data_IF_347908405066
#
_entry.id   IF_347908405066
#
_cell.length_a   1.000
_cell.length_b   1.000
_cell.length_c   1.000
_cell.angle_alpha   90.00
_cell.angle_beta   90.00
_cell.angle_gamma   90.00
#
_symmetry.space_group_name_H-M   'P 1'
#
loop_
_entity.id
_entity.type
_entity.pdbx_description
1 polymer ?
#
# COMPACT_ATOMS: atom_id res chain seq x y z
N UNK A 1 -17.24 2.67 -7.34
CA UNK A 1 -16.14 2.54 -7.87
C UNK A 1 -14.94 2.99 -6.70
N UNK A 2 -13.67 2.85 -5.85
CA UNK A 2 -12.41 3.48 -5.43
C UNK A 2 -12.52 3.95 -6.32
N UNK A 3 -11.25 4.89 -6.32
CA UNK A 3 -10.09 5.36 -6.91
C UNK A 3 -8.87 4.90 -6.48
N UNK A 4 -8.31 4.45 -7.71
CA UNK A 4 -6.78 4.03 -7.50
C UNK A 4 -6.18 5.52 -6.46
N UNK A 5 -6.01 6.38 -6.46
CA UNK A 5 -5.46 7.45 -6.32
C UNK A 5 -6.14 7.63 -4.82
N UNK A 6 -6.91 6.87 -4.33
CA UNK A 6 -7.52 7.42 -2.95
C UNK A 6 -6.82 6.30 -2.56
N UNK A 7 -6.48 4.94 -3.00
CA UNK A 7 -6.28 3.73 -1.90
C UNK A 7 -4.95 4.08 -1.86
N UNK A 8 -3.73 4.49 -2.81
CA UNK A 8 -2.46 4.55 -2.52
C UNK A 8 -2.08 5.89 -1.93
N UNK A 9 -2.65 7.09 -1.47
CA UNK A 9 -2.62 8.14 -0.99
C UNK A 9 -3.09 7.53 0.89
N UNK A 10 -4.51 6.98 0.73
CA UNK A 10 -4.06 5.77 2.17
C UNK A 10 -3.02 4.99 2.48
N UNK A 11 -2.57 4.66 1.61
CA UNK A 11 -1.87 3.42 1.79
C UNK A 11 -0.16 4.22 2.22
N UNK A 12 0.05 5.39 1.24
CA UNK A 12 1.41 6.24 1.76
C UNK A 12 1.22 6.92 3.15
N UNK A 13 -0.26 7.39 3.46
CA UNK A 13 -0.90 8.26 4.92
C UNK A 13 -0.01 7.10 5.90
N UNK A 14 -0.48 5.45 5.75
CA UNK A 14 -0.21 4.94 6.23
C UNK A 14 1.16 4.31 6.82
N UNK A 15 2.14 4.67 5.83
CA UNK A 15 3.55 4.48 5.51
C UNK A 15 4.16 5.75 6.51
N UNK A 16 3.44 7.20 6.17
CA UNK A 16 3.89 8.38 6.83
C UNK A 16 3.75 8.22 8.39
N UNK A 17 2.27 7.92 8.80
CA UNK A 17 1.70 8.04 10.47
C UNK A 17 2.19 6.94 10.76
N UNK A 18 2.56 5.93 10.28
CA UNK A 18 2.86 4.50 10.61
C UNK A 18 1.02 4.16 11.61
N UNK A 19 0.14 4.41 10.49
CA UNK A 19 -1.25 4.49 11.66
C UNK A 19 -1.81 3.73 10.77
N UNK A 20 -2.25 2.55 10.90
CA UNK A 20 -3.14 1.37 9.49
C UNK A 20 -4.58 2.14 9.68
N UNK A 21 -5.04 2.39 10.32
CA UNK A 21 -6.42 3.03 10.06
C UNK A 21 -6.77 3.51 8.96
N UNK A 22 -5.80 4.78 8.05
CA UNK A 22 -5.83 5.22 6.92
C UNK A 22 -6.11 4.07 6.03
N UNK A 23 -5.49 3.14 5.51
CA UNK A 23 -5.26 1.95 4.61
C UNK A 23 -6.47 0.92 5.09
N UNK A 24 -6.77 0.91 6.42
CA UNK A 24 -7.56 -0.43 6.62
C UNK A 24 -8.73 -0.55 6.08
N UNK A 25 -9.80 0.99 6.01
CA UNK A 25 -11.31 0.66 5.43
C UNK A 25 -11.25 0.30 3.96
N UNK A 26 -10.38 0.60 3.14
CA UNK A 26 -10.16 0.06 2.00
C UNK A 26 -10.03 -1.28 2.05
N UNK A 27 -9.61 -2.11 2.82
CA UNK A 27 -9.13 -3.67 2.77
C UNK A 27 -10.22 -4.48 3.67
N UNK A 28 -10.38 -5.28 2.91
CA UNK A 28 -11.20 -7.00 3.34
C UNK A 28 -10.53 -7.33 4.64
N UNK A 29 -11.37 -7.91 5.65
CA UNK A 29 -10.88 -9.28 6.30
C UNK A 29 -9.60 -10.38 6.02
N UNK A 30 -9.79 -10.38 4.64
CA UNK A 30 -9.54 -11.38 3.62
C UNK A 30 -8.25 -11.45 2.88
N UNK A 31 -7.83 -9.88 2.77
CA UNK A 31 -6.81 -9.08 2.23
C UNK A 31 -5.77 -10.08 1.98
N UNK A 32 -4.89 -9.85 0.80
CA UNK A 32 -4.17 -10.88 1.06
C UNK A 32 -2.88 -9.57 0.11
N UNK A 33 -1.57 -9.94 -0.14
CA UNK A 33 -0.55 -8.95 -0.65
C UNK A 33 0.41 -10.23 -0.94
N UNK A 34 0.35 -10.40 -2.78
CA UNK A 34 1.42 -10.61 -3.38
C UNK A 34 2.54 -10.10 -3.46
N UNK A 35 3.92 -10.36 -3.08
CA UNK A 35 5.14 -9.82 -3.73
C UNK A 35 5.72 -9.65 -4.78
N UNK A 36 6.81 -9.28 -5.07
CA UNK A 36 7.36 -9.61 -6.55
C UNK A 36 8.31 -11.24 -6.96
N UNK A 37 8.33 -11.89 -5.57
CA UNK A 37 8.82 -13.34 -5.56
C UNK A 37 7.95 -14.49 -5.32
N UNK A 38 6.26 -13.46 -5.43
CA UNK A 38 5.33 -14.38 -5.37
C UNK A 38 5.08 -15.65 -3.74
N UNK A 39 5.46 -14.61 -2.57
CA UNK A 39 5.41 -14.66 -1.35
C UNK A 39 4.01 -13.95 -1.04
N UNK A 40 2.86 -14.44 -0.40
CA UNK A 40 1.59 -14.35 -0.07
C UNK A 40 1.62 -13.76 1.61
N UNK A 41 1.15 -12.73 1.36
CA UNK A 41 1.30 -12.18 3.05
C UNK A 41 -0.53 -11.93 3.60
N UNK A 42 -1.10 -11.65 4.56
CA UNK A 42 -2.38 -11.90 4.90
C UNK A 42 -2.35 -9.89 5.62
N UNK A 43 -3.61 -9.71 5.88
CA UNK A 43 -3.65 -8.34 6.20
C UNK A 43 -2.76 -8.08 7.50
N UNK A 44 -2.43 -9.35 8.67
CA UNK A 44 -1.83 -8.96 9.32
C UNK A 44 -0.30 -8.49 9.00
N UNK A 45 0.30 -9.13 8.40
CA UNK A 45 1.57 -9.07 7.78
C UNK A 45 1.81 -7.44 6.80
N UNK A 46 0.62 -7.25 6.14
CA UNK A 46 0.32 -5.92 5.40
C UNK A 46 0.24 -5.38 6.61
N UNK A 47 -0.48 -4.89 7.67
CA UNK A 47 0.02 -4.09 8.78
C UNK A 47 1.29 -4.03 9.21
N UNK A 48 1.86 -5.21 10.10
CA UNK A 48 2.89 -5.00 10.44
C UNK A 48 3.64 -4.69 9.51
N UNK A 49 3.91 -4.64 7.91
CA UNK A 49 5.21 -3.98 7.55
C UNK A 49 5.04 -2.32 6.94
N UNK A 50 3.29 -1.85 7.00
CA UNK A 50 3.12 -0.53 6.93
C UNK A 50 3.48 0.51 8.35
N UNK A 51 3.34 -0.70 9.08
CA UNK A 51 3.88 0.21 10.89
C UNK A 51 5.03 0.41 11.07
N UNK A 52 6.09 -0.39 10.21
CA UNK A 52 7.48 -0.59 10.36
C UNK A 52 7.82 0.91 10.16
N UNK A 53 7.06 1.21 8.57
CA UNK A 53 7.51 2.74 8.14
C UNK A 53 8.94 2.70 7.21
N UNK A 54 9.22 1.52 7.07
CA UNK A 54 10.63 1.65 6.04
C UNK A 54 10.40 2.24 5.06
N UNK A 55 9.79 2.86 4.40
CA UNK A 55 9.35 2.93 2.89
C UNK A 55 8.66 4.29 2.65
N UNK A 56 8.20 4.95 1.55
CA UNK A 56 7.54 6.28 1.01
C UNK A 56 7.12 5.35 0.11
N UNK A 57 5.99 5.95 -0.76
CA UNK A 57 5.25 5.64 -1.89
C UNK A 57 5.00 6.79 -2.36
N UNK A 58 5.38 7.40 -3.60
CA UNK A 58 4.64 8.73 -4.21
C UNK A 58 4.72 8.64 -5.81
N UNK A 59 4.28 9.75 -6.45
CA UNK A 59 3.84 9.93 -7.75
C UNK A 59 2.95 8.70 -8.58
N UNK A 60 1.97 8.86 -7.67
CA UNK A 60 1.00 7.79 -8.23
C UNK A 60 0.52 7.79 -9.80
N UNK A 61 0.41 6.93 -10.53
CA UNK A 61 0.13 7.17 -12.16
C UNK A 61 -1.00 5.80 -12.14
N UNK A 62 -2.38 6.30 -12.41
CA UNK A 62 -3.53 4.98 -12.89
C UNK A 62 -2.96 4.93 -13.90
N UNK A 63 -2.96 3.47 -14.60
CA UNK A 63 -2.90 2.74 -15.55
C UNK A 63 -4.28 1.75 -16.40
N UNK A 64 -5.00 1.86 -15.26
CA UNK A 64 -6.75 1.39 -15.56
C UNK A 64 -7.10 0.47 -14.46
N UNK A 65 -8.68 1.54 -14.09
CA UNK A 65 -9.08 1.53 -12.87
C UNK A 65 -10.84 0.95 -13.63
N UNK A 66 -11.87 -0.07 -12.89
CA UNK A 66 -12.59 -0.03 -12.85
C UNK A 66 -13.39 -0.64 -11.59
N UNK A 67 -15.02 -1.32 -11.88
CA UNK A 67 -15.80 -1.88 -10.40
C UNK A 67 -14.73 -2.58 -9.55
N UNK A 68 -13.49 -3.47 -10.59
CA UNK A 68 -13.09 -4.94 -10.08
C UNK A 68 -11.77 -4.46 -9.61
N UNK A 69 -10.97 -3.87 -10.41
CA UNK A 69 -10.03 -3.69 -10.17
C UNK A 69 -9.20 -2.79 -11.02
N UNK A 70 -8.06 -2.10 -9.87
CA UNK A 70 -6.77 -0.62 -10.18
C UNK A 70 -5.68 -1.51 -10.47
N UNK A 71 -4.73 -1.12 -11.50
CA UNK A 71 -3.71 -0.85 -12.05
C UNK A 71 -2.78 0.26 -12.16
N UNK A 72 -1.94 0.83 -11.14
CA UNK A 72 -1.33 1.60 -10.87
C UNK A 72 -0.14 1.30 -10.90
N UNK A 73 0.67 3.02 -10.68
CA UNK A 73 2.24 2.56 -10.76
C UNK A 73 2.83 3.72 -9.39
N UNK A 74 3.33 3.48 -8.88
CA UNK A 74 4.15 4.75 -7.89
C UNK A 74 5.75 4.61 -8.13
N UNK A 75 5.99 5.50 -7.32
CA UNK A 75 7.46 5.17 -6.58
C UNK A 75 7.73 5.02 -5.79
N UNK A 76 8.95 4.42 -5.22
CA UNK A 76 9.10 4.16 -3.90
C UNK A 76 10.57 4.21 -3.37
N UNK A 77 10.31 5.31 -2.35
CA UNK A 77 11.60 5.88 -1.76
C UNK A 77 11.79 5.02 -0.26
N UNK A 78 12.64 3.83 0.20
CA UNK A 78 13.61 3.53 1.40
C UNK A 78 14.54 4.29 1.46
N UNK A 79 14.35 4.39 3.40
CA UNK A 79 15.44 5.36 3.51
C UNK A 79 16.33 3.51 4.37
N UNK A 80 17.41 3.48 3.46
CA UNK A 80 18.63 2.69 3.85
C UNK A 80 19.12 2.27 5.23
N UNK A 81 18.92 3.22 5.70
CA UNK A 81 19.95 3.53 7.48
C UNK A 81 21.37 3.76 7.11
N UNK A 82 21.75 3.65 6.02
CA UNK A 82 23.00 4.34 6.19
C UNK A 82 23.12 5.96 6.24
N UNK A 83 22.91 6.02 8.12
CA UNK A 83 23.28 7.36 8.37
C UNK A 83 24.93 7.50 9.80
#
# INVERSE_FOLDING_TARGET
MIKAKVVLTAWDRTLETRDFSHLSVFLSDDFQFEDTTGEIGDLANTESWCVAGEIRISNFNTIRENDHYIVATHDVEQDDGLR
#
